data_IF_901990263520
#
_entry.id   IF_901990263520
#
_cell.length_a   1.000
_cell.length_b   1.000
_cell.length_c   1.000
_cell.angle_alpha   90.00
_cell.angle_beta   90.00
_cell.angle_gamma   90.00
#
_symmetry.space_group_name_H-M   'P 1'
#
loop_
_entity.id
_entity.type
_entity.pdbx_description
1 polymer ?
#
# COMPACT_ATOMS: atom_id res chain seq x y z
N UNK A 1 16.65 12.22 9.34
CA UNK A 1 15.72 13.49 10.50
C UNK A 1 15.17 14.67 10.03
N UNK A 2 13.90 15.02 10.38
CA UNK A 2 13.13 16.34 9.90
C UNK A 2 13.57 16.88 9.30
N UNK A 3 13.50 17.75 8.09
CA UNK A 3 13.97 19.18 8.29
C UNK A 3 12.93 20.36 8.48
N UNK A 4 13.68 21.47 8.91
CA UNK A 4 12.93 22.93 10.00
C UNK A 4 11.60 23.50 9.69
N UNK A 5 11.71 23.34 8.03
CA UNK A 5 10.23 23.26 7.73
C UNK A 5 9.21 22.57 7.73
N UNK A 6 9.66 20.98 7.82
CA UNK A 6 8.57 20.09 8.08
C UNK A 6 8.07 20.04 8.95
N UNK A 7 9.08 19.91 10.54
CA UNK A 7 8.38 20.21 11.73
C UNK A 7 7.99 21.45 12.14
N UNK A 8 8.18 22.76 11.47
CA UNK A 8 7.16 24.02 11.41
C UNK A 8 5.97 23.61 10.78
N UNK A 9 5.96 23.23 9.64
CA UNK A 9 4.21 22.66 9.06
C UNK A 9 3.87 21.84 10.17
N UNK A 10 4.20 20.53 10.56
CA UNK A 10 3.97 19.45 11.56
C UNK A 10 2.91 20.52 12.62
N UNK A 11 4.36 21.37 13.45
CA UNK A 11 3.30 22.25 14.97
C UNK A 11 2.51 23.20 14.13
N UNK A 12 2.51 23.79 13.41
CA UNK A 12 1.21 24.52 12.28
C UNK A 12 0.26 24.05 12.55
N UNK A 13 0.18 22.22 12.05
CA UNK A 13 -1.07 21.51 11.82
C UNK A 13 -1.62 21.32 13.14
N UNK A 14 -0.95 20.90 13.91
CA UNK A 14 -1.45 20.13 15.40
C UNK A 14 -1.91 21.40 16.09
N UNK A 15 -1.72 22.42 15.83
CA UNK A 15 -1.72 23.94 16.63
C UNK A 15 -3.03 24.51 15.99
N UNK A 16 -3.17 24.75 14.48
CA UNK A 16 -4.43 25.02 14.28
C UNK A 16 -5.63 23.75 14.21
N UNK A 17 -5.57 22.65 14.56
CA UNK A 17 -6.72 21.75 14.92
C UNK A 17 -6.77 21.43 16.26
N UNK A 18 -6.05 21.75 17.07
CA UNK A 18 -6.41 21.82 18.77
C UNK A 18 -6.90 22.76 19.07
N UNK A 19 -6.89 24.45 18.25
CA UNK A 19 -7.75 25.29 18.35
C UNK A 19 -9.15 25.26 18.08
N UNK A 20 -9.60 24.71 16.85
CA UNK A 20 -10.81 23.86 15.93
C UNK A 20 -11.53 23.37 17.26
N UNK A 21 -10.84 22.00 17.63
CA UNK A 21 -11.59 20.85 18.81
C UNK A 21 -12.33 21.68 19.57
N UNK A 22 -13.65 21.45 19.69
CA UNK A 22 -14.27 21.98 20.74
C UNK A 22 -14.27 21.09 21.82
N UNK A 23 -14.18 21.55 22.95
CA UNK A 23 -13.86 20.36 24.46
C UNK A 23 -15.49 19.70 24.45
N UNK A 24 -15.67 18.40 24.91
CA UNK A 24 -16.60 17.85 25.16
C UNK A 24 -17.12 17.89 26.69
N UNK A 25 -16.54 18.70 27.50
CA UNK A 25 -17.06 19.33 29.18
C UNK A 25 -16.06 21.03 29.10
N UNK A 26 -16.88 21.91 28.31
CA UNK A 26 -16.88 23.33 28.98
C UNK A 26 -17.71 23.61 30.46
N UNK A 27 -17.31 23.08 31.42
CA UNK A 27 -17.26 24.15 32.65
C UNK A 27 -16.46 25.55 33.34
N UNK A 28 -17.23 26.57 32.67
CA UNK A 28 -16.72 27.49 33.13
C UNK A 28 -16.16 28.71 32.00
N UNK A 29 -15.95 29.55 32.00
CA UNK A 29 -16.03 31.00 31.26
C UNK A 29 -14.59 30.54 30.67
N UNK A 30 -14.22 30.08 29.37
CA UNK A 30 -13.24 29.74 28.56
C UNK A 30 -12.58 30.99 27.89
N UNK A 31 -11.26 30.86 28.29
CA UNK A 31 -10.18 32.23 27.19
C UNK A 31 -10.26 31.59 25.97
N UNK A 32 -10.13 30.45 25.44
CA UNK A 32 -9.49 29.89 24.67
C UNK A 32 -10.92 29.12 23.67
N UNK A 33 -11.14 29.04 22.15
CA UNK A 33 -12.60 28.40 21.88
C UNK A 33 -12.15 26.65 21.64
N UNK A 34 -10.74 26.44 21.74
CA UNK A 34 -10.19 24.70 21.30
C UNK A 34 -9.88 24.71 22.60
N UNK A 35 -9.09 23.40 22.45
CA UNK A 35 -8.68 22.34 22.96
C UNK A 35 -7.29 23.13 23.48
N UNK A 36 -7.29 22.99 25.39
CA UNK A 36 -5.56 23.88 25.77
C UNK A 36 -4.79 22.50 25.88
N UNK A 37 -3.25 22.74 25.44
CA UNK A 37 -1.80 21.66 25.50
C UNK A 37 -2.07 21.09 26.41
N UNK A 38 -2.65 21.19 27.85
CA UNK A 38 -2.86 20.08 28.57
C UNK A 38 -3.78 19.24 28.43
N UNK A 39 -5.32 19.73 27.64
CA UNK A 39 -5.85 19.05 27.24
C UNK A 39 -5.73 17.62 26.02
N UNK A 40 -4.86 18.81 25.00
CA UNK A 40 -4.66 17.30 24.30
C UNK A 40 -3.54 16.69 25.16
N UNK A 41 -2.87 16.74 25.50
CA UNK A 41 -1.90 16.02 25.77
C UNK A 41 -2.32 15.19 26.88
N UNK A 42 -3.20 15.49 27.71
CA UNK A 42 -4.10 14.45 28.61
C UNK A 42 -4.63 13.42 27.76
N UNK A 43 -5.97 13.79 26.59
CA UNK A 43 -6.06 13.05 25.65
C UNK A 43 -5.20 12.04 24.62
N UNK A 44 -4.37 12.49 24.20
CA UNK A 44 -2.98 11.98 23.61
C UNK A 44 -2.39 10.78 24.02
N UNK A 45 -2.41 11.38 25.99
CA UNK A 45 -1.25 10.42 26.74
C UNK A 45 0.01 11.15 26.31
N UNK A 46 0.10 12.03 26.25
CA UNK A 46 2.07 12.86 25.91
C UNK A 46 2.27 13.96 26.88
N UNK A 47 3.26 14.01 27.21
CA UNK A 47 3.38 14.92 27.98
C UNK A 47 3.44 16.39 27.13
N UNK A 48 2.55 17.62 28.50
CA UNK A 48 2.62 19.18 28.07
C UNK A 48 3.80 19.52 27.38
N UNK A 49 5.18 19.30 27.87
CA UNK A 49 6.10 20.22 27.23
C UNK A 49 6.55 19.00 25.88
N UNK A 50 5.82 18.31 25.45
CA UNK A 50 6.24 17.18 24.51
C UNK A 50 4.87 18.13 23.34
N UNK A 51 4.54 18.02 23.40
CA UNK A 51 2.74 18.81 23.01
C UNK A 51 3.48 20.55 22.47
N UNK A 52 4.01 20.99 23.41
CA UNK A 52 4.79 22.55 23.68
C UNK A 52 5.57 22.30 22.26
N UNK A 53 6.67 21.11 22.61
CA UNK A 53 7.81 21.23 21.22
C UNK A 53 6.90 20.79 20.22
N UNK A 54 6.15 20.40 19.86
CA UNK A 54 5.36 19.41 18.56
C UNK A 54 5.31 21.04 17.88
N UNK A 55 4.19 21.64 18.76
CA UNK A 55 3.79 22.92 18.19
C UNK A 55 4.75 24.08 17.95
N UNK A 56 6.18 24.29 18.58
CA UNK A 56 6.89 25.03 18.39
C UNK A 56 8.05 24.67 17.02
N UNK A 57 7.81 23.13 16.42
CA UNK A 57 8.36 22.46 15.66
C UNK A 57 10.25 22.44 16.10
N UNK A 58 10.19 21.78 17.46
CA UNK A 58 11.37 21.75 17.99
C UNK A 58 11.41 19.88 17.16
N UNK A 59 13.18 19.66 17.27
CA UNK A 59 13.33 18.41 16.98
C UNK A 59 12.78 17.01 18.42
N UNK A 60 12.05 16.69 18.08
CA UNK A 60 11.17 15.79 18.31
C UNK A 60 10.93 14.86 18.01
N UNK A 61 11.10 13.85 18.31
CA UNK A 61 10.43 12.43 17.37
C UNK A 61 9.21 12.10 18.15
N UNK A 62 8.09 12.04 17.15
CA UNK A 62 6.89 11.27 17.84
C UNK A 62 6.45 9.89 17.21
N UNK A 63 6.68 8.94 18.00
CA UNK A 63 6.07 7.07 17.99
C UNK A 63 4.83 7.37 16.65
N UNK A 64 4.72 5.97 15.64
CA UNK A 64 3.32 6.43 15.56
C UNK A 64 2.40 6.16 16.00
N UNK A 65 2.27 5.60 17.47
CA UNK A 65 1.12 5.35 18.16
C UNK A 65 0.55 6.48 18.81
N UNK A 66 1.41 7.70 19.31
CA UNK A 66 1.08 9.00 19.45
C UNK A 66 1.12 10.10 18.38
N UNK A 67 1.37 9.65 17.61
CA UNK A 67 0.41 10.52 16.25
C UNK A 67 -0.98 9.86 16.36
N UNK A 68 -1.08 8.22 16.41
CA UNK A 68 -2.63 8.17 16.01
C UNK A 68 -2.92 8.20 17.07
N UNK A 69 -2.97 8.55 18.26
CA UNK A 69 -3.43 9.13 19.63
C UNK A 69 -3.80 10.72 20.03
N UNK A 70 -3.02 11.86 18.74
CA UNK A 70 -2.85 13.30 18.64
C UNK A 70 -4.12 12.88 17.90
N UNK A 71 -3.97 12.15 16.52
CA UNK A 71 -5.48 12.34 15.42
C UNK A 71 -6.28 12.01 15.77
N UNK A 72 -6.60 11.17 17.30
CA UNK A 72 -8.03 10.89 17.51
C UNK A 72 -8.04 11.98 18.38
N UNK A 73 -7.38 12.32 19.42
CA UNK A 73 -7.87 13.31 20.23
C UNK A 73 -7.80 14.81 19.94
N UNK A 74 -7.72 15.24 18.74
CA UNK A 74 -8.05 16.04 17.51
C UNK A 74 -9.11 15.71 16.62
N UNK A 75 -9.67 14.68 16.70
CA UNK A 75 -10.95 14.62 15.71
C UNK A 75 -10.56 14.67 14.67
N UNK A 76 -9.47 14.34 13.61
CA UNK A 76 -9.11 14.60 12.21
C UNK A 76 -9.37 13.46 11.66
N UNK A 77 -9.82 13.71 10.24
CA UNK A 77 -10.46 13.29 8.99
C UNK A 77 -9.25 12.26 8.97
N UNK A 78 -9.82 11.58 7.29
CA UNK A 78 -8.52 10.81 6.92
C UNK A 78 -7.28 11.35 6.69
N UNK A 79 -7.67 12.06 5.51
CA UNK A 79 -6.91 12.78 5.03
C UNK A 79 -6.03 13.21 5.82
N UNK A 80 -6.69 14.10 6.87
CA UNK A 80 -5.85 15.20 8.07
C UNK A 80 -4.96 14.13 8.80
N UNK A 81 -4.95 12.89 9.22
CA UNK A 81 -4.47 11.96 9.82
C UNK A 81 -3.34 11.77 9.22
N UNK A 82 -3.55 11.16 7.75
CA UNK A 82 -2.88 10.94 6.48
C UNK A 82 -1.64 11.87 6.41
N UNK A 83 -2.27 12.92 6.40
CA UNK A 83 -1.35 14.36 6.34
C UNK A 83 -0.29 14.59 7.94
N UNK A 84 -0.85 14.60 9.19
CA UNK A 84 -0.36 14.70 10.19
C UNK A 84 0.67 13.48 10.40
N UNK A 85 0.78 11.99 9.58
CA UNK A 85 1.82 11.16 9.35
C UNK A 85 2.73 11.61 8.57
N UNK A 86 2.44 12.01 7.14
CA UNK A 86 3.62 12.68 6.19
C UNK A 86 4.37 13.74 7.03
N UNK A 87 3.65 14.53 7.42
CA UNK A 87 4.97 15.99 7.94
C UNK A 87 5.44 15.56 9.61
N UNK A 88 5.21 14.01 10.07
CA UNK A 88 6.04 13.56 10.73
C UNK A 88 6.85 12.57 10.20
N UNK A 89 6.85 12.67 8.88
CA UNK A 89 7.87 11.54 8.02
C UNK A 89 7.87 10.06 8.99
N UNK A 90 6.55 10.15 9.26
CA UNK A 90 6.09 8.21 9.73
C UNK A 90 5.24 7.65 9.29
N UNK A 91 5.52 6.48 8.89
CA UNK A 91 4.03 5.84 8.07
C UNK A 91 2.80 5.05 9.71
N UNK A 92 2.12 5.33 9.07
CA UNK A 92 0.98 5.03 10.31
C UNK A 92 0.88 3.41 9.74
N UNK A 93 1.35 2.96 10.79
CA UNK A 93 0.55 1.67 11.08
C UNK A 93 -0.38 1.01 11.41
N UNK A 94 -1.64 1.80 11.07
CA UNK A 94 -2.91 1.25 11.31
C UNK A 94 -3.39 2.01 9.83
N UNK A 95 -2.53 2.79 9.23
CA UNK A 95 -3.40 3.38 7.39
C UNK A 95 -3.20 2.41 6.43
N UNK A 96 -2.91 0.88 6.85
CA UNK A 96 -3.79 0.04 5.66
C UNK A 96 -4.37 -0.53 6.71
N UNK A 97 -5.96 -0.38 6.63
CA UNK A 97 -7.53 -0.63 7.95
C UNK A 97 -6.93 -2.60 7.24
N UNK A 98 -6.64 -2.78 8.33
CA UNK A 98 -6.88 -4.58 8.30
C UNK A 98 -7.61 -5.41 6.51
N UNK A 99 -7.05 -6.59 7.15
CA UNK A 99 -7.32 -6.97 5.20
C UNK A 99 -8.61 -7.36 5.29
N UNK A 100 -9.41 -6.11 4.56
CA UNK A 100 -10.28 -6.15 3.56
C UNK A 100 -10.00 -7.24 2.68
N UNK A 101 -10.60 -8.46 2.66
CA UNK A 101 -10.45 -9.39 1.53
C UNK A 101 -11.32 -8.96 0.02
N UNK A 102 -12.21 -7.83 0.36
CA UNK A 102 -12.95 -7.16 -0.65
C UNK A 102 -12.10 -6.09 -1.73
N UNK A 103 -11.89 -6.22 -2.63
CA UNK A 103 -11.64 -4.86 -3.53
C UNK A 103 -12.48 -3.58 -3.46
N UNK A 104 -11.68 -2.53 -3.44
CA UNK A 104 -12.54 -1.26 -3.44
C UNK A 104 -13.33 -0.95 -4.60
N UNK A 105 -14.72 -0.90 -4.25
CA UNK A 105 -15.76 -0.66 -5.18
C UNK A 105 -15.29 0.13 -6.14
N UNK A 106 -14.36 1.33 -6.01
CA UNK A 106 -13.51 1.97 -7.24
C UNK A 106 -12.67 1.33 -8.12
N UNK A 107 -12.12 0.85 -7.64
CA UNK A 107 -10.68 -0.12 -8.45
C UNK A 107 -11.71 -1.48 -9.35
N UNK A 108 -13.17 -2.03 -8.44
CA UNK A 108 -13.50 -3.23 -9.84
C UNK A 108 -14.64 -2.45 -10.91
N UNK A 109 -14.75 -0.81 -10.41
CA UNK A 109 -15.48 -0.41 -11.67
C UNK A 109 -14.55 0.33 -12.38
N UNK A 110 -13.02 0.64 -12.33
CA UNK A 110 -12.20 0.47 -13.05
C UNK A 110 -11.32 -0.41 -13.90
N UNK A 111 -11.66 -1.71 -12.99
CA UNK A 111 -10.93 -2.59 -14.33
C UNK A 111 -12.50 -3.09 -14.56
N UNK A 112 -13.83 -2.97 -14.36
CA UNK A 112 -14.87 -3.39 -15.41
C UNK A 112 -14.64 -2.54 -16.55
N UNK A 113 -14.17 -1.16 -16.71
CA UNK A 113 -14.57 -0.02 -17.76
C UNK A 113 -13.27 -0.17 -18.57
N UNK A 114 -12.44 -1.16 -18.29
CA UNK A 114 -11.07 -0.91 -19.11
C UNK A 114 -11.30 -2.15 -20.36
N UNK A 115 -11.19 -2.05 -21.32
CA UNK A 115 -11.05 -2.92 -22.32
C UNK A 115 -10.18 -3.92 -22.92
N UNK A 116 -9.02 -3.30 -22.52
CA UNK A 116 -7.92 -3.97 -22.45
C UNK A 116 -7.45 -5.11 -21.42
N UNK A 117 -6.78 -5.95 -20.77
CA UNK A 117 -6.28 -7.06 -20.05
C UNK A 117 -5.89 -6.18 -18.81
N UNK A 118 -6.82 -5.86 -17.93
CA UNK A 118 -6.70 -5.80 -16.68
C UNK A 118 -7.21 -6.13 -15.21
N UNK A 119 -6.74 -6.31 -14.44
CA UNK A 119 -6.88 -6.77 -12.91
C UNK A 119 -6.57 -5.90 -11.80
N UNK A 120 -6.90 -6.22 -10.54
CA UNK A 120 -6.79 -5.70 -9.66
C UNK A 120 -5.95 -6.32 -7.97
N UNK A 121 -4.60 -6.03 -8.16
CA UNK A 121 -3.78 -6.88 -6.31
C UNK A 121 -3.83 -5.97 -5.34
N UNK A 122 -4.18 -7.14 -4.45
CA UNK A 122 -4.22 -6.17 -2.91
C UNK A 122 -2.74 -6.26 -2.25
N UNK A 123 -2.48 -6.15 -1.31
CA UNK A 123 -1.11 -6.23 -0.76
C UNK A 123 -0.07 -7.30 -0.93
N UNK A 124 -0.73 -8.68 -0.78
CA UNK A 124 -0.25 -9.90 -1.15
C UNK A 124 -0.13 -10.34 -2.54
N UNK A 125 -0.55 -9.57 -3.15
CA UNK A 125 -0.81 -9.91 -5.01
C UNK A 125 -1.81 -10.86 -5.11
N UNK A 126 -2.50 -10.93 -4.02
CA UNK A 126 -3.77 -11.74 -4.78
C UNK A 126 -4.92 -11.07 -5.99
N UNK A 127 -5.39 -11.48 -7.01
CA UNK A 127 -6.21 -11.14 -7.80
C UNK A 127 -7.09 -10.53 -7.20
N UNK A 128 -8.05 -9.28 -6.98
CA UNK A 128 -8.89 -8.94 -5.86
C UNK A 128 -10.01 -8.69 -7.22
N UNK A 129 -9.56 -8.51 -8.34
CA UNK A 129 -10.97 -8.73 -9.17
C UNK A 129 -9.97 -8.38 -10.39
N UNK A 130 -10.87 -8.98 -11.71
CA UNK A 130 -10.42 -8.66 -13.01
C UNK A 130 -11.13 -8.30 -13.97
N UNK A 131 -11.29 -7.94 -15.74
CA UNK A 131 -11.93 -8.11 -16.48
C UNK A 131 -11.74 -9.62 -17.53
N UNK A 132 -12.82 -9.57 -18.24
CA UNK A 132 -12.68 -10.66 -19.37
C UNK A 132 -11.30 -10.52 -20.03
N UNK A 133 -10.99 -9.68 -20.87
CA UNK A 133 -10.12 -9.77 -21.08
C UNK A 133 -8.26 -10.33 -20.73
N UNK A 134 -8.53 -9.98 -19.17
CA UNK A 134 -7.63 -10.22 -18.43
C UNK A 134 -7.55 -11.78 -18.11
N UNK A 135 -8.91 -12.57 -17.92
CA UNK A 135 -9.35 -14.21 -17.96
C UNK A 135 -8.70 -14.35 -19.15
N UNK A 136 -8.85 -14.09 -20.31
CA UNK A 136 -8.95 -14.49 -21.70
C UNK A 136 -6.55 -14.49 -21.99
N UNK A 137 -6.40 -13.57 -21.01
CA UNK A 137 -4.74 -13.41 -21.20
C UNK A 137 -3.62 -14.36 -20.47
N UNK A 138 -4.07 -14.37 -19.07
CA UNK A 138 -3.90 -15.24 -17.82
C UNK A 138 -4.76 -16.19 -17.68
N UNK A 139 -4.67 -17.63 -18.31
CA UNK A 139 -5.21 -18.63 -18.53
C UNK A 139 -4.35 -19.35 -17.44
N UNK A 140 -5.29 -19.95 -16.78
CA UNK A 140 -4.45 -21.09 -15.36
C UNK A 140 -4.38 -20.11 -14.24
N UNK A 141 -4.32 -18.84 -14.28
CA UNK A 141 -4.48 -17.97 -13.09
C UNK A 141 -6.00 -17.26 -12.82
N UNK A 142 -6.71 -16.92 -14.14
CA UNK A 142 -7.73 -15.84 -13.54
C UNK A 142 -9.08 -16.39 -13.91
N UNK A 143 -8.46 -17.48 -14.77
CA UNK A 143 -9.77 -18.34 -15.33
C UNK A 143 -10.13 -19.56 -14.67
N UNK A 144 -9.01 -20.05 -13.81
CA UNK A 144 -9.31 -21.47 -13.07
C UNK A 144 -9.98 -21.25 -11.67
N UNK A 145 -9.67 -22.34 -10.63
CA UNK A 145 -10.07 -22.67 -9.67
C UNK A 145 -8.75 -22.45 -8.62
N UNK A 146 -8.14 -22.17 -8.94
CA UNK A 146 -6.15 -22.10 -8.35
C UNK A 146 -6.35 -21.06 -7.20
N UNK A 147 -5.66 -20.98 -6.17
CA UNK A 147 -5.33 -19.64 -5.42
C UNK A 147 -4.93 -18.18 -6.54
N UNK A 148 -5.48 -17.25 -6.51
CA UNK A 148 -5.50 -16.55 -8.00
C UNK A 148 -4.34 -15.22 -6.98
N UNK A 149 -3.54 -16.03 -6.53
CA UNK A 149 -2.02 -14.94 -6.18
C UNK A 149 -0.94 -15.04 -7.39
N UNK A 150 -0.61 -13.88 -7.33
CA UNK A 150 0.56 -13.55 -8.96
C UNK A 150 1.62 -13.87 -8.84
N UNK A 151 2.41 -14.55 -7.49
CA UNK A 151 3.21 -15.10 -7.38
C UNK A 151 3.30 -16.60 -7.25
N UNK A 152 2.28 -16.91 -6.89
CA UNK A 152 2.46 -18.57 -6.72
C UNK A 152 1.86 -19.33 -8.21
N UNK A 153 1.04 -18.26 -8.94
CA UNK A 153 1.05 -18.26 -10.32
C UNK A 153 2.34 -18.48 -11.37
N UNK A 154 3.22 -17.03 -11.43
CA UNK A 154 4.64 -17.44 -11.60
C UNK A 154 5.63 -18.21 -10.67
N UNK A 155 5.81 -18.99 -9.81
CA UNK A 155 6.91 -19.87 -9.25
C UNK A 155 5.99 -21.30 -9.45
N UNK A 156 4.52 -21.86 -9.04
CA UNK A 156 4.16 -22.92 -8.75
C UNK A 156 3.43 -23.92 -10.07
N UNK A 157 2.82 -22.83 -11.22
CA UNK A 157 1.71 -23.01 -12.35
C UNK A 157 2.51 -23.59 -13.21
N UNK A 158 2.40 -24.51 -14.21
CA UNK A 158 2.67 -24.81 -15.46
C UNK A 158 2.41 -23.67 -16.27
N UNK A 159 1.31 -23.46 -16.40
CA UNK A 159 0.83 -22.32 -17.40
C UNK A 159 1.73 -21.26 -17.34
N UNK A 160 2.15 -20.92 -16.62
CA UNK A 160 2.95 -19.58 -16.62
C UNK A 160 4.01 -19.77 -17.02
N UNK A 161 4.85 -21.02 -16.99
CA UNK A 161 5.95 -21.32 -17.75
C UNK A 161 6.17 -21.42 -19.02
N UNK A 162 4.65 -21.78 -19.84
CA UNK A 162 4.29 -22.13 -21.36
C UNK A 162 3.77 -20.01 -21.44
N UNK A 163 3.23 -19.45 -20.89
CA UNK A 163 2.89 -18.43 -21.18
C UNK A 163 3.85 -17.38 -21.39
N UNK A 164 4.89 -16.89 -20.59
CA UNK A 164 5.84 -16.02 -20.41
C UNK A 164 7.13 -16.82 -20.81
N UNK A 165 7.56 -15.56 -21.98
CA UNK A 165 8.76 -16.03 -22.63
C UNK A 165 9.97 -15.93 -21.24
N UNK A 166 11.18 -16.63 -21.38
CA UNK A 166 12.14 -16.15 -20.17
C UNK A 166 11.76 -16.42 -18.90
N UNK A 167 10.89 -17.32 -19.10
CA UNK A 167 10.08 -17.39 -17.88
C UNK A 167 11.49 -17.15 -15.63
N UNK A 168 12.60 -17.28 -16.33
CA UNK A 168 13.10 -17.38 -15.22
C UNK A 168 13.58 -15.99 -14.79
N UNK A 169 13.77 -15.33 -15.71
CA UNK A 169 14.35 -14.01 -15.40
C UNK A 169 13.01 -13.43 -15.51
N UNK A 170 11.87 -13.32 -15.86
CA UNK A 170 10.85 -12.76 -15.44
C UNK A 170 10.25 -13.21 -14.33
N UNK A 171 10.27 -14.32 -13.61
CA UNK A 171 10.15 -15.08 -11.68
C UNK A 171 10.72 -13.98 -11.19
N UNK A 172 12.20 -14.30 -11.56
CA UNK A 172 13.25 -13.56 -10.55
C UNK A 172 12.71 -11.91 -10.45
N UNK A 173 12.59 -11.47 -11.44
CA UNK A 173 12.46 -9.67 -12.03
C UNK A 173 10.90 -9.19 -10.89
N UNK A 174 9.82 -10.09 -11.05
CA UNK A 174 8.75 -10.28 -10.53
C UNK A 174 9.01 -10.21 -9.09
N UNK A 175 9.79 -11.36 -8.45
CA UNK A 175 9.95 -11.54 -7.25
C UNK A 175 10.57 -9.65 -6.70
N UNK A 176 11.55 -9.61 -7.01
CA UNK A 176 12.56 -8.11 -7.01
C UNK A 176 11.93 -7.44 -7.03
N UNK A 177 10.25 -7.10 -7.30
CA UNK A 177 9.08 -6.00 -7.50
C UNK A 177 8.39 -6.59 -6.69
N UNK A 178 7.99 -7.37 -5.99
CA UNK A 178 7.83 -7.79 -4.42
C UNK A 178 8.39 -7.48 -3.63
N UNK A 179 9.67 -7.57 -3.49
CA UNK A 179 10.49 -7.33 -1.90
C UNK A 179 9.95 -6.03 -2.08
N UNK A 180 10.11 -4.83 -3.33
CA UNK A 180 9.91 -3.64 -3.18
C UNK A 180 8.55 -2.79 -2.25
N UNK A 181 7.67 -3.85 -2.20
CA UNK A 181 6.17 -3.57 -2.34
C UNK A 181 6.28 -4.38 -0.24
N UNK A 182 6.89 -5.52 -0.15
CA UNK A 182 7.62 -6.97 0.91
C UNK A 182 8.02 -5.35 2.29
N UNK A 183 9.00 -4.73 1.61
CA UNK A 183 9.59 -3.87 2.86
C UNK A 183 8.91 -2.71 3.36
N UNK A 184 7.95 -2.32 2.71
CA UNK A 184 6.83 -1.54 3.66
C UNK A 184 5.94 -2.09 4.50
N UNK A 185 5.75 -3.58 3.97
CA UNK A 185 4.93 -4.15 4.85
C UNK A 185 5.42 -5.18 5.58
N UNK A 186 6.64 -6.00 5.93
CA UNK A 186 7.85 -6.37 6.51
C UNK A 186 7.10 -6.91 8.03
N UNK A 187 6.72 -6.21 8.42
CA UNK A 187 5.68 -6.55 9.70
C UNK A 187 4.47 -6.86 9.96
N UNK A 188 3.92 -7.52 8.48
CA UNK A 188 2.71 -7.93 8.89
C UNK A 188 2.96 -9.36 8.88
N UNK A 189 2.32 -10.10 9.55
CA UNK A 189 2.54 -12.01 9.85
C UNK A 189 2.06 -12.56 9.17
N UNK A 190 0.93 -12.23 8.56
CA UNK A 190 0.53 -12.95 7.13
C UNK A 190 1.39 -12.60 5.98
N UNK A 191 2.14 -11.47 5.54
CA UNK A 191 3.02 -11.82 4.56
C UNK A 191 4.16 -12.50 4.81
N UNK A 192 4.98 -12.48 5.81
CA UNK A 192 5.78 -13.36 6.37
C UNK A 192 5.31 -14.93 6.30
N UNK A 193 3.96 -15.42 6.75
CA UNK A 193 3.71 -16.76 6.53
C UNK A 193 3.36 -17.18 4.84
N UNK A 194 2.90 -16.20 4.13
CA UNK A 194 2.83 -15.94 2.83
C UNK A 194 4.57 -16.24 1.92
N UNK A 195 5.14 -15.75 2.18
CA UNK A 195 6.31 -15.74 2.11
C UNK A 195 7.30 -17.04 2.63
N UNK A 196 6.98 -17.77 3.33
CA UNK A 196 8.00 -18.65 4.09
C UNK A 196 7.32 -19.98 3.48
N UNK A 197 5.78 -19.91 3.24
CA UNK A 197 5.23 -21.02 2.39
C UNK A 197 5.42 -21.15 1.39
N UNK A 198 5.81 -20.03 0.35
CA UNK A 198 5.79 -19.69 -0.81
C UNK A 198 7.24 -20.79 -0.88
N UNK A 199 8.43 -20.52 -0.27
CA UNK A 199 9.54 -20.85 -0.21
C UNK A 199 9.88 -22.63 0.25
N UNK A 200 8.53 -22.42 0.87
CA UNK A 200 8.51 -24.06 1.31
C UNK A 200 8.05 -25.11 -0.01
N UNK A 201 7.62 -24.40 -1.32
CA UNK A 201 6.57 -25.05 -1.98
C UNK A 201 7.76 -24.89 -3.24
N UNK A 202 7.98 -24.18 -3.43
CA UNK A 202 9.16 -23.81 -5.16
C UNK A 202 10.35 -23.80 -4.27
N UNK A 203 11.56 -24.51 -4.95
CA UNK A 203 12.91 -24.59 -4.61
C UNK A 203 13.49 -23.32 -5.60
N UNK A 204 12.81 -22.67 -6.52
CA UNK A 204 13.38 -21.90 -7.40
C UNK A 204 12.92 -20.72 -6.88
N UNK A 205 11.90 -20.47 -6.00
CA UNK A 205 11.56 -19.54 -5.66
C UNK A 205 12.57 -18.94 -4.54
N UNK A 206 12.34 -19.88 -3.18
CA UNK A 206 13.37 -19.88 -2.01
C UNK A 206 14.78 -19.68 -2.80
N UNK A 207 15.49 -20.10 -3.34
CA UNK A 207 16.56 -19.31 -4.33
C UNK A 207 16.93 -17.90 -4.61
N UNK A 208 16.07 -17.61 -5.69
CA UNK A 208 15.17 -16.13 -5.80
C UNK A 208 15.49 -15.57 -4.55
N UNK A 209 14.90 -15.89 -3.76
CA UNK A 209 14.00 -14.84 -2.58
C UNK A 209 16.02 -14.80 -1.93
N UNK A 210 16.81 -15.55 -1.90
CA UNK A 210 18.10 -15.63 -0.93
C UNK A 210 18.85 -15.06 -2.10
N UNK A 211 18.98 -14.74 -3.21
CA UNK A 211 19.48 -13.56 -3.94
C UNK A 211 19.35 -12.30 -3.59
N UNK A 212 18.21 -11.80 -2.95
CA UNK A 212 18.31 -10.29 -2.29
C UNK A 212 17.82 -9.36 -3.14
N UNK A 213 17.82 -9.52 -4.50
CA UNK A 213 17.35 -8.78 -5.68
C UNK A 213 15.76 -7.65 -5.25
N UNK A 214 16.63 -6.71 -5.34
CA UNK A 214 15.35 -5.23 -5.41
C UNK A 214 15.01 -4.54 -6.66
N UNK A 215 13.86 -4.69 -6.78
CA UNK A 215 13.67 -3.72 -8.20
C UNK A 215 12.31 -3.17 -7.92
N UNK A 216 12.03 -1.25 -8.57
CA UNK A 216 10.77 -0.81 -8.47
C UNK A 216 9.53 -1.60 -9.43
N UNK A 217 8.89 -2.03 -9.46
CA UNK A 217 7.65 -2.05 -10.21
C UNK A 217 7.58 -1.23 -11.57
N UNK A 218 8.47 -1.10 -12.24
CA UNK A 218 8.28 0.07 -13.58
C UNK A 218 7.37 -0.84 -14.39
N UNK A 219 6.11 0.01 -14.94
CA UNK A 219 5.71 -0.50 -16.80
C UNK A 219 6.71 -0.98 -17.70
N UNK A 220 6.31 -1.43 -18.79
CA UNK A 220 7.07 -1.44 -20.03
C UNK A 220 6.52 -2.44 -20.61
N UNK A 221 7.20 -3.15 -21.79
CA UNK A 221 7.10 -4.17 -22.48
C UNK A 221 6.65 -5.45 -21.98
N UNK A 222 5.56 -5.96 -22.02
CA UNK A 222 5.58 -7.97 -21.58
C UNK A 222 4.87 -8.29 -22.92
N UNK A 223 5.73 -8.99 -22.93
CA UNK A 223 5.76 -10.19 -23.84
C UNK A 223 5.09 -11.50 -23.46
N UNK A 224 4.03 -12.20 -23.86
CA UNK A 224 2.93 -13.95 -23.85
C UNK A 224 3.19 -14.24 -25.19
N UNK A 225 3.45 -15.68 -24.71
CA UNK A 225 2.73 -17.01 -25.26
C UNK A 225 1.61 -17.31 -25.36
N UNK A 226 0.77 -16.87 -26.06
CA UNK A 226 -0.58 -16.79 -25.64
C UNK A 226 -1.05 -18.54 -26.79
N UNK A 227 -1.30 -18.88 -26.14
CA UNK A 227 -1.65 -20.93 -26.79
C UNK A 227 -2.90 -20.56 -27.65
N UNK A 228 -3.39 -19.75 -28.38
CA UNK A 228 -4.35 -19.43 -28.87
C UNK A 228 -3.71 -18.13 -29.65
N UNK A 229 -3.38 -17.12 -29.75
CA UNK A 229 -2.80 -15.83 -30.71
C UNK A 229 -1.92 -15.66 -30.57
N UNK A 230 -0.86 -16.60 -30.15
CA UNK A 230 0.64 -16.76 -30.69
C UNK A 230 1.30 -15.52 -29.55
N UNK A 231 2.32 -15.00 -30.36
CA UNK A 231 3.37 -14.29 -29.88
C UNK A 231 2.56 -12.40 -29.69
N UNK A 232 2.24 -12.24 -28.23
CA UNK A 232 1.29 -10.95 -28.36
C UNK A 232 2.16 -10.31 -27.33
N UNK A 233 2.40 -8.73 -27.45
CA UNK A 233 2.90 -7.87 -26.71
C UNK A 233 2.49 -6.71 -25.95
N UNK A 234 2.46 -6.05 -24.87
CA UNK A 234 1.33 -5.17 -24.39
C UNK A 234 2.85 -4.51 -23.57
N UNK A 235 2.07 -3.14 -23.18
CA UNK A 235 3.14 -2.03 -21.77
C UNK A 235 2.02 -2.61 -20.83
N UNK A 236 2.95 -2.93 -20.34
CA UNK A 236 2.17 -2.79 -18.34
C UNK A 236 2.16 -1.35 -17.97
N UNK A 237 1.07 -1.25 -17.66
CA UNK A 237 1.01 0.11 -16.71
C UNK A 237 0.56 -0.12 -14.86
N UNK A 238 1.04 0.12 -13.80
CA UNK A 238 0.48 0.09 -12.60
C UNK A 238 0.25 1.20 -11.95
N UNK A 239 -0.77 1.31 -11.12
CA UNK A 239 -1.56 2.38 -10.35
C UNK A 239 -1.62 1.78 -9.11
N UNK A 240 -1.55 2.71 -8.38
CA UNK A 240 -2.19 2.49 -7.00
C UNK A 240 -3.45 3.79 -6.51
N UNK A 241 -4.50 3.24 -6.32
CA UNK A 241 -5.75 4.28 -5.37
C UNK A 241 -5.49 4.87 -4.68
N UNK A 242 -5.79 6.47 -5.13
CA UNK A 242 -5.28 6.75 -3.82
C UNK A 242 -6.08 6.81 -2.78
N UNK A 243 -6.72 6.10 -2.56
CA UNK A 243 -7.77 6.10 -1.05
C UNK A 243 -7.07 4.71 -0.74
N UNK A 244 -6.35 3.72 -1.39
CA UNK A 244 -6.23 2.01 -1.09
C UNK A 244 -4.94 2.19 -1.65
N UNK A 245 -3.84 2.50 -1.39
CA UNK A 245 -2.68 2.52 -1.78
C UNK A 245 -2.21 1.09 -1.89
N UNK A 246 -2.74 0.32 -0.84
CA UNK A 246 -2.35 -1.16 -0.90
C UNK A 246 -2.88 -2.20 -1.56
N UNK A 247 -3.50 -1.45 -2.68
CA UNK A 247 -3.92 -2.33 -3.48
C UNK A 247 -3.56 -1.18 -4.95
N UNK A 248 -3.50 -2.29 -6.21
CA UNK A 248 -2.98 -2.33 -7.59
C UNK A 248 -3.30 -2.17 -8.67
N UNK A 249 -3.62 -1.29 -9.24
CA UNK A 249 -4.54 -1.60 -10.74
C UNK A 249 -3.63 -1.67 -12.24
N UNK A 250 -3.72 -3.18 -12.55
CA UNK A 250 -2.80 -3.32 -13.55
C UNK A 250 -3.06 -3.44 -15.04
N UNK A 251 -2.68 -2.38 -16.13
CA UNK A 251 -3.26 -2.36 -17.46
C UNK A 251 -2.19 -2.92 -18.18
N UNK A 252 -2.77 -4.36 -19.28
CA UNK A 252 -1.49 -4.17 -20.64
C UNK A 252 -2.29 -3.49 -21.69
N UNK A 253 -1.97 -2.71 -21.92
CA UNK A 253 -2.52 -2.32 -23.13
C UNK A 253 -1.33 -2.62 -24.79
N UNK A 254 -2.17 -2.65 -25.81
CA UNK A 254 -1.74 -3.47 -26.73
C UNK A 254 -0.22 -2.49 -27.33
N UNK A 255 0.48 -3.02 -27.73
CA UNK A 255 1.75 -2.31 -28.57
C UNK A 255 1.56 -1.89 -30.03
N UNK A 256 1.03 -0.91 -30.48
CA UNK A 256 0.65 -0.15 -31.44
C UNK A 256 2.08 -1.12 -32.70
N UNK A 257 1.10 -1.57 -33.56
CA UNK A 257 2.05 -2.38 -34.82
C UNK A 257 2.98 -0.91 -35.78
#
# INVERSE_FOLDING_TARGET
MLEADQRRLLGEFVRAHRERVRPRAATGRRRTSGLRREELAALAGISVTWCTWIEQGRAVQASPEALGRISQALSLSRAEHDYLFKLAGRVDPEGSRGPSADAPPSLIAAVKAIEYPAYGLDRLWNACCWNEAAARLFRGWLDGDCQRNLLRYAFLEPSARELIPNWEDRAKRLLAEFRADFARTFRDAQVKIFVETLRGESAFFAEAWDEQAVQTREGGLRVFNHPHDGLVSFIQHTFAPAERPDYKLVINTPVDR
#
